data_IF_324377849068
#
_entry.id   IF_324377849068
#
_cell.length_a   1.000
_cell.length_b   1.000
_cell.length_c   1.000
_cell.angle_alpha   90.00
_cell.angle_beta   90.00
_cell.angle_gamma   90.00
#
_symmetry.space_group_name_H-M   'P 1'
#
loop_
_entity.id
_entity.type
_entity.pdbx_description
1 polymer ?
#
# COMPACT_ATOMS: atom_id res chain seq x y z
N UNK A 1 70.74 -26.18 -45.67
CA UNK A 1 71.53 -26.30 -44.55
C UNK A 1 70.21 -25.86 -43.49
N UNK A 2 69.68 -26.47 -42.69
CA UNK A 2 68.61 -28.00 -42.38
C UNK A 2 67.42 -27.58 -41.89
N UNK A 3 66.19 -27.83 -42.15
CA UNK A 3 65.41 -28.94 -42.26
C UNK A 3 65.36 -29.58 -40.82
N UNK A 4 63.99 -29.62 -40.42
CA UNK A 4 63.35 -30.54 -39.09
C UNK A 4 63.82 -29.87 -37.85
N UNK A 5 62.83 -30.08 -36.72
CA UNK A 5 61.86 -31.11 -36.87
C UNK A 5 60.92 -29.89 -36.25
N UNK A 6 59.42 -30.19 -36.92
CA UNK A 6 58.36 -30.24 -36.48
C UNK A 6 58.11 -31.28 -35.78
N UNK A 7 57.72 -31.69 -34.29
CA UNK A 7 57.90 -32.31 -33.55
C UNK A 7 56.03 -32.79 -33.56
N UNK A 8 56.24 -33.97 -34.19
CA UNK A 8 55.31 -35.12 -34.62
C UNK A 8 54.67 -35.36 -33.00
N UNK A 9 53.12 -34.83 -33.36
CA UNK A 9 52.35 -34.87 -32.05
C UNK A 9 52.54 -36.43 -32.56
N UNK A 10 52.90 -37.19 -31.10
CA UNK A 10 52.18 -38.63 -30.70
C UNK A 10 50.91 -38.59 -31.09
N UNK A 11 49.70 -39.53 -31.95
CA UNK A 11 48.30 -39.73 -31.96
C UNK A 11 48.28 -40.43 -30.59
N UNK A 12 48.00 -39.88 -28.96
CA UNK A 12 47.46 -40.14 -28.21
C UNK A 12 45.55 -40.11 -28.51
N UNK A 13 45.23 -41.13 -28.59
CA UNK A 13 43.45 -40.92 -29.09
C UNK A 13 42.80 -40.57 -27.75
N UNK A 14 43.53 -40.12 -27.08
CA UNK A 14 42.42 -39.30 -25.92
C UNK A 14 42.75 -37.54 -25.64
N UNK A 15 43.29 -36.89 -26.89
CA UNK A 15 43.35 -35.45 -26.73
C UNK A 15 42.44 -34.47 -27.13
N UNK A 16 41.09 -35.03 -27.75
CA UNK A 16 39.95 -34.67 -27.83
C UNK A 16 38.75 -34.39 -27.03
N UNK A 17 39.47 -34.85 -25.80
CA UNK A 17 38.61 -35.06 -24.43
C UNK A 17 39.13 -34.04 -23.03
N UNK A 18 38.32 -32.33 -23.15
CA UNK A 18 38.83 -31.74 -21.76
C UNK A 18 38.27 -32.98 -20.88
N UNK A 19 39.11 -33.25 -19.95
CA UNK A 19 39.28 -33.95 -18.92
C UNK A 19 38.32 -33.11 -17.67
N UNK A 20 37.18 -33.56 -17.76
CA UNK A 20 36.35 -33.19 -16.60
C UNK A 20 36.55 -33.73 -15.75
N UNK A 21 37.29 -33.06 -14.06
CA UNK A 21 37.47 -33.55 -13.14
C UNK A 21 36.39 -32.60 -12.21
N UNK A 22 36.14 -33.60 -10.74
CA UNK A 22 35.65 -32.84 -9.73
C UNK A 22 36.39 -31.43 -8.96
N UNK A 23 36.38 -30.79 -9.16
CA UNK A 23 37.24 -29.12 -8.31
C UNK A 23 36.87 -29.14 -7.58
N UNK A 24 36.18 -29.16 -6.88
CA UNK A 24 35.89 -29.47 -5.47
C UNK A 24 35.28 -30.33 -4.15
N UNK A 25 36.19 -30.93 -3.72
CA UNK A 25 35.97 -32.18 -2.64
C UNK A 25 34.87 -31.99 -2.06
N UNK A 26 33.78 -32.29 -1.59
CA UNK A 26 32.79 -31.83 -0.64
C UNK A 26 32.99 -32.84 0.94
N UNK A 27 32.53 -32.29 1.55
CA UNK A 27 32.60 -33.16 2.97
C UNK A 27 31.90 -34.53 2.70
N UNK A 28 32.41 -35.68 2.32
CA UNK A 28 31.33 -36.83 2.46
C UNK A 28 30.60 -37.22 3.20
N UNK A 29 29.30 -36.84 3.20
CA UNK A 29 27.78 -37.20 3.87
C UNK A 29 28.63 -39.13 3.99
N UNK A 30 28.74 -39.54 5.37
CA UNK A 30 28.15 -40.80 5.49
C UNK A 30 26.88 -41.62 4.75
N UNK A 31 27.40 -43.13 4.65
CA UNK A 31 26.30 -43.99 3.45
C UNK A 31 24.74 -43.71 4.14
N UNK A 32 24.92 -43.82 5.52
CA UNK A 32 23.94 -43.51 6.43
C UNK A 32 22.66 -42.41 6.76
N UNK A 33 24.51 -41.20 6.84
CA UNK A 33 23.32 -39.89 6.58
C UNK A 33 23.17 -39.66 4.91
N UNK A 34 23.49 -39.79 3.71
CA UNK A 34 23.11 -40.30 2.74
C UNK A 34 21.83 -40.77 2.87
N UNK A 35 21.55 -42.10 2.90
CA UNK A 35 20.44 -43.00 2.89
C UNK A 35 18.98 -42.27 3.75
N UNK A 36 19.60 -41.41 4.95
CA UNK A 36 18.69 -40.52 6.10
C UNK A 36 17.83 -39.48 5.66
N UNK A 37 19.24 -38.75 4.67
CA UNK A 37 18.38 -37.21 3.79
C UNK A 37 17.73 -38.28 2.38
N UNK A 38 18.16 -39.00 1.91
CA UNK A 38 17.47 -39.43 0.41
C UNK A 38 15.85 -40.09 1.31
N UNK A 39 15.36 -40.41 2.21
CA UNK A 39 14.55 -40.82 3.01
C UNK A 39 13.67 -39.50 3.19
N UNK A 40 14.62 -38.41 3.88
CA UNK A 40 13.50 -37.25 4.02
C UNK A 40 12.96 -36.53 2.63
N UNK A 41 13.94 -36.45 1.61
CA UNK A 41 13.81 -35.73 0.31
C UNK A 41 12.51 -36.73 -0.12
N UNK A 42 12.75 -38.22 -0.26
CA UNK A 42 11.23 -39.20 -0.60
C UNK A 42 10.06 -39.17 0.27
N UNK A 43 10.06 -38.17 1.52
CA UNK A 43 9.00 -38.05 2.53
C UNK A 43 8.61 -39.28 3.06
N UNK A 44 9.75 -40.82 3.04
CA UNK A 44 9.19 -42.34 3.68
C UNK A 44 9.86 -41.80 4.91
N UNK A 45 8.47 -41.66 5.98
CA UNK A 45 8.10 -41.81 7.19
C UNK A 45 8.78 -42.89 7.79
N UNK A 46 8.18 -43.98 7.75
CA UNK A 46 8.99 -45.01 7.84
C UNK A 46 10.32 -45.33 8.11
N UNK A 47 11.15 -45.03 6.67
CA UNK A 47 12.56 -44.93 6.52
C UNK A 47 13.39 -43.66 7.71
N UNK A 48 12.36 -42.76 7.28
CA UNK A 48 12.74 -41.53 8.45
C UNK A 48 13.07 -42.06 10.16
N UNK A 49 11.39 -42.24 10.99
CA UNK A 49 11.46 -42.55 11.74
C UNK A 49 12.53 -43.67 12.15
N UNK A 50 12.91 -44.69 11.38
CA UNK A 50 13.70 -45.72 11.97
C UNK A 50 15.06 -45.44 12.15
N UNK A 51 15.33 -44.09 11.35
CA UNK A 51 16.51 -43.95 11.12
C UNK A 51 16.95 -42.92 12.42
N UNK A 52 15.98 -41.67 12.74
CA UNK A 52 16.13 -41.55 13.87
C UNK A 52 16.13 -42.44 15.30
N UNK A 53 15.82 -43.13 15.36
CA UNK A 53 15.48 -44.24 16.34
C UNK A 53 16.49 -44.68 16.69
N UNK A 54 17.37 -45.41 15.35
CA UNK A 54 18.46 -45.81 15.06
C UNK A 54 19.74 -44.67 15.65
N UNK A 55 19.80 -43.31 15.42
CA UNK A 55 20.61 -42.45 15.80
C UNK A 55 20.73 -42.35 17.58
N UNK A 56 19.16 -42.07 18.33
CA UNK A 56 19.14 -42.00 19.56
C UNK A 56 20.22 -43.59 20.62
N UNK A 57 19.89 -44.65 19.62
CA UNK A 57 21.06 -45.22 20.69
C UNK A 57 22.36 -45.67 19.87
N UNK A 58 22.51 -45.94 18.72
CA UNK A 58 23.90 -45.47 18.23
C UNK A 58 25.00 -44.36 17.78
N UNK A 59 24.43 -43.38 17.79
CA UNK A 59 25.12 -41.77 17.72
C UNK A 59 25.71 -42.13 16.35
N UNK A 60 25.28 -43.01 15.68
CA UNK A 60 25.48 -43.58 14.00
C UNK A 60 25.62 -42.45 13.10
N UNK A 61 24.25 -41.38 13.16
CA UNK A 61 23.73 -40.56 11.95
C UNK A 61 23.62 -39.65 12.92
N UNK A 62 24.71 -38.34 12.33
CA UNK A 62 23.98 -36.59 12.81
C UNK A 62 22.97 -36.30 11.75
N UNK A 63 21.64 -36.08 12.85
CA UNK A 63 20.43 -35.68 12.37
C UNK A 63 20.39 -34.43 12.15
N UNK A 64 21.48 -33.44 12.26
CA UNK A 64 21.89 -32.35 12.22
C UNK A 64 22.61 -32.10 10.63
N UNK A 65 23.02 -33.61 10.21
CA UNK A 65 23.69 -33.21 9.14
C UNK A 65 23.46 -32.31 7.47
N UNK A 66 23.82 -32.31 6.98
CA UNK A 66 23.96 -31.13 5.37
C UNK A 66 23.63 -32.22 4.11
N UNK A 67 23.11 -31.72 3.37
CA UNK A 67 23.25 -32.29 2.06
C UNK A 67 25.02 -31.94 1.65
N UNK A 68 25.31 -32.30 0.22
CA UNK A 68 26.02 -31.35 -0.64
C UNK A 68 25.84 -29.96 -0.94
N UNK A 69 24.00 -30.03 -1.25
CA UNK A 69 24.08 -28.53 -1.36
C UNK A 69 23.56 -27.72 -0.04
N UNK A 70 24.17 -27.73 1.06
CA UNK A 70 23.83 -27.26 2.40
C UNK A 70 22.80 -27.31 2.85
N UNK A 71 21.48 -28.24 2.75
CA UNK A 71 20.21 -28.40 2.95
C UNK A 71 20.07 -29.24 4.09
N UNK A 72 19.72 -28.74 5.61
CA UNK A 72 19.35 -29.80 6.48
C UNK A 72 18.33 -30.59 6.54
N UNK A 73 17.99 -31.51 6.96
CA UNK A 73 16.53 -32.96 6.40
C UNK A 73 15.41 -31.67 6.66
N UNK A 74 15.46 -30.77 7.58
CA UNK A 74 14.17 -29.68 8.06
C UNK A 74 13.84 -29.19 7.20
N UNK A 75 14.85 -28.20 6.15
CA UNK A 75 14.82 -27.22 5.27
C UNK A 75 14.05 -28.33 3.96
N UNK A 76 14.47 -29.51 3.88
CA UNK A 76 14.06 -30.42 2.81
C UNK A 76 12.71 -30.93 2.87
N UNK A 77 12.39 -31.08 4.38
CA UNK A 77 11.01 -31.63 4.69
C UNK A 77 10.17 -30.34 4.60
N UNK A 78 10.28 -28.69 4.49
CA UNK A 78 9.70 -27.85 4.61
C UNK A 78 9.73 -27.91 2.88
N UNK A 79 10.56 -27.45 2.53
CA UNK A 79 10.79 -27.77 0.81
C UNK A 79 9.90 -28.22 0.13
N UNK A 80 9.61 -29.25 0.67
CA UNK A 80 8.41 -30.63 -0.60
C UNK A 80 7.44 -30.76 0.57
N UNK A 81 6.81 -29.86 1.62
CA UNK A 81 5.74 -29.67 2.12
C UNK A 81 5.38 -30.91 3.12
N UNK A 82 6.22 -31.90 3.73
CA UNK A 82 5.56 -32.74 4.17
C UNK A 82 5.39 -32.75 5.88
N UNK A 83 4.19 -32.11 5.97
CA UNK A 83 4.06 -32.50 7.51
C UNK A 83 4.59 -32.92 8.41
N UNK A 84 4.07 -34.48 7.96
CA UNK A 84 4.34 -35.37 8.92
C UNK A 84 6.05 -35.95 9.13
N UNK A 85 6.37 -36.06 8.20
CA UNK A 85 7.93 -35.99 8.39
C UNK A 85 8.98 -35.10 8.92
N UNK A 86 8.52 -33.43 8.73
CA UNK A 86 8.55 -32.31 9.84
C UNK A 86 8.10 -32.50 11.02
N UNK A 87 7.00 -32.56 11.39
CA UNK A 87 6.50 -32.82 13.12
C UNK A 87 7.45 -34.25 13.23
N UNK A 88 7.45 -35.30 13.02
CA UNK A 88 8.49 -36.41 13.18
C UNK A 88 10.13 -35.99 13.78
N UNK A 89 10.51 -34.56 12.92
CA UNK A 89 11.97 -34.28 12.82
C UNK A 89 11.57 -33.32 14.21
N UNK A 90 10.59 -32.64 14.54
CA UNK A 90 10.53 -31.94 15.37
C UNK A 90 10.31 -31.94 16.86
N UNK A 91 9.97 -33.47 16.95
CA UNK A 91 9.47 -34.34 18.00
C UNK A 91 10.92 -34.98 18.51
N UNK A 92 11.48 -35.14 17.34
CA UNK A 92 12.83 -35.63 17.77
C UNK A 92 14.22 -34.82 18.18
N UNK A 93 14.05 -33.40 18.37
CA UNK A 93 14.75 -32.42 18.50
C UNK A 93 15.59 -31.90 17.62
N UNK A 94 15.34 -32.06 16.73
CA UNK A 94 16.30 -31.13 15.71
C UNK A 94 16.30 -29.60 15.47
N UNK A 95 17.73 -29.17 15.23
CA UNK A 95 17.68 -28.06 15.71
C UNK A 95 17.07 -26.91 14.44
N UNK A 96 16.16 -26.41 14.88
CA UNK A 96 15.35 -25.20 14.48
C UNK A 96 16.05 -24.28 14.76
N UNK A 97 17.32 -24.18 13.29
CA UNK A 97 17.85 -22.76 13.47
C UNK A 97 17.74 -21.32 14.21
N UNK A 98 18.32 -21.36 15.13
CA UNK A 98 17.83 -19.89 15.58
C UNK A 98 18.23 -18.89 14.74
N UNK A 99 17.53 -17.93 14.59
CA UNK A 99 16.75 -16.41 13.80
C UNK A 99 18.07 -15.66 14.37
N UNK A 100 18.45 -16.08 15.78
CA UNK A 100 19.13 -15.03 16.91
C UNK A 100 20.95 -15.61 16.71
N UNK A 101 21.43 -17.01 16.72
CA UNK A 101 22.85 -17.16 16.68
C UNK A 101 23.37 -17.14 15.31
N UNK A 102 22.63 -16.78 14.24
CA UNK A 102 23.52 -17.03 12.54
C UNK A 102 24.01 -17.79 12.70
N UNK A 103 23.45 -19.10 12.64
CA UNK A 103 24.27 -20.53 12.59
C UNK A 103 24.28 -20.29 10.92
N UNK A 104 25.50 -20.24 10.62
CA UNK A 104 25.86 -20.04 8.90
C UNK A 104 25.40 -21.68 8.58
N UNK A 105 24.47 -21.97 7.87
CA UNK A 105 24.22 -23.06 6.92
C UNK A 105 25.33 -23.06 5.95
N UNK A 106 26.07 -23.79 5.56
CA UNK A 106 27.01 -23.36 4.92
C UNK A 106 26.73 -22.97 3.30
N UNK A 107 27.41 -22.52 2.16
CA UNK A 107 26.79 -22.21 0.99
C UNK A 107 26.54 -23.18 0.58
N UNK A 108 24.86 -23.26 0.17
CA UNK A 108 23.96 -24.40 -0.38
C UNK A 108 22.91 -23.65 -1.46
N UNK A 109 22.11 -24.64 -1.58
CA UNK A 109 21.26 -24.01 -2.79
C UNK A 109 20.35 -22.87 -1.91
N UNK A 110 20.10 -22.23 -1.15
CA UNK A 110 19.39 -21.48 0.35
C UNK A 110 20.22 -20.12 0.55
N UNK A 111 20.65 -19.12 0.50
CA UNK A 111 21.46 -18.26 0.74
C UNK A 111 21.09 -18.58 2.56
N UNK A 112 22.35 -18.36 3.12
CA UNK A 112 22.93 -18.57 4.63
C UNK A 112 21.87 -18.01 5.99
N UNK A 113 21.34 -16.45 5.20
CA UNK A 113 20.44 -16.03 6.18
C UNK A 113 18.76 -16.76 6.19
N UNK A 114 18.67 -17.33 5.17
CA UNK A 114 16.80 -18.18 5.15
C UNK A 114 17.14 -19.10 6.50
N UNK A 115 16.22 -18.79 7.46
CA UNK A 115 16.00 -19.76 8.24
C UNK A 115 14.41 -20.34 7.97
N UNK A 116 14.32 -21.79 9.07
CA UNK A 116 13.32 -22.91 8.62
C UNK A 116 11.73 -21.82 8.32
N UNK A 117 11.44 -20.77 9.76
CA UNK A 117 10.49 -20.14 8.97
C UNK A 117 10.21 -19.29 7.94
N UNK A 118 11.20 -18.63 7.60
CA UNK A 118 11.46 -18.02 6.20
C UNK A 118 10.95 -19.10 5.07
N UNK A 119 11.61 -19.74 4.86
CA UNK A 119 11.52 -21.00 3.87
C UNK A 119 9.50 -21.36 3.74
N UNK A 120 8.98 -21.75 5.03
CA UNK A 120 7.79 -22.16 5.22
C UNK A 120 6.77 -20.78 4.80
N UNK A 121 7.19 -19.63 5.22
CA UNK A 121 6.42 -18.35 4.81
C UNK A 121 6.83 -17.82 3.26
N UNK A 122 7.94 -18.22 2.94
CA UNK A 122 7.65 -18.41 1.06
C UNK A 122 7.60 -19.05 0.31
N UNK A 123 6.85 -20.57 0.98
CA UNK A 123 6.26 -21.33 0.23
C UNK A 123 4.10 -20.97 0.92
N UNK A 124 3.96 -20.51 1.59
CA UNK A 124 3.01 -19.59 2.30
C UNK A 124 1.93 -20.91 3.04
N UNK A 125 2.48 -22.19 3.55
CA UNK A 125 1.79 -23.11 3.81
C UNK A 125 1.47 -22.89 5.58
N UNK A 126 -0.02 -22.86 5.40
CA UNK A 126 -0.76 -22.52 6.64
C UNK A 126 0.03 -23.31 7.99
N UNK A 127 -0.10 -24.70 7.42
CA UNK A 127 0.09 -25.39 9.16
C UNK A 127 1.62 -26.05 9.33
N UNK A 128 2.28 -26.21 8.26
CA UNK A 128 3.56 -25.20 8.52
C UNK A 128 4.35 -24.53 9.20
N UNK A 129 4.02 -23.38 9.12
CA UNK A 129 4.01 -22.11 9.63
C UNK A 129 3.37 -22.20 11.17
N UNK A 130 2.27 -22.71 11.26
CA UNK A 130 1.69 -22.73 12.63
C UNK A 130 2.29 -23.41 13.20
N UNK A 131 2.95 -24.71 13.05
CA UNK A 131 3.57 -25.98 13.67
C UNK A 131 5.04 -25.25 14.00
N UNK A 132 5.74 -24.62 13.37
CA UNK A 132 6.94 -23.64 13.53
C UNK A 132 6.82 -22.42 14.43
N UNK A 133 5.25 -21.45 14.41
CA UNK A 133 5.19 -20.95 15.58
C UNK A 133 5.07 -21.18 16.83
N UNK A 134 4.38 -22.28 17.05
CA UNK A 134 4.02 -22.95 18.18
C UNK A 134 5.16 -23.23 18.90
N UNK A 135 6.55 -23.44 18.16
CA UNK A 135 7.92 -23.47 18.79
C UNK A 135 8.88 -22.08 19.30
N UNK A 136 7.55 -21.38 18.70
CA UNK A 136 8.03 -19.87 19.24
C UNK A 136 9.66 -19.34 18.50
N UNK A 137 9.60 -19.83 17.14
CA UNK A 137 10.66 -19.27 16.69
C UNK A 137 10.38 -17.73 16.55
N UNK A 138 11.18 -17.01 16.39
CA UNK A 138 11.57 -15.86 16.07
C UNK A 138 11.84 -15.16 14.48
N UNK A 139 11.21 -13.76 14.17
CA UNK A 139 11.58 -13.41 12.54
C UNK A 139 12.37 -12.45 13.52
N UNK A 140 13.54 -11.90 12.59
CA UNK A 140 14.32 -10.80 12.84
C UNK A 140 13.20 -9.62 12.22
N UNK A 141 13.14 -8.70 13.25
CA UNK A 141 12.57 -7.00 12.50
C UNK A 141 13.64 -6.35 11.39
N UNK A 142 12.72 -6.19 10.21
CA UNK A 142 14.15 -5.62 9.61
C UNK A 142 14.13 -4.28 9.83
N UNK A 143 15.26 -3.36 9.78
CA UNK A 143 15.89 -2.43 9.84
C UNK A 143 15.36 -1.54 8.73
N UNK A 144 15.42 -0.29 8.78
CA UNK A 144 15.50 0.93 7.87
C UNK A 144 16.59 0.79 7.13
N UNK A 145 16.72 1.01 5.91
CA UNK A 145 17.49 0.93 4.83
C UNK A 145 18.53 2.21 5.47
N UNK A 146 18.40 2.83 5.97
CA UNK A 146 19.63 4.31 6.32
C UNK A 146 19.67 3.97 8.04
N UNK A 147 19.48 2.68 8.22
CA UNK A 147 19.88 2.58 9.32
C UNK A 147 21.55 2.52 9.93
N UNK A 148 21.58 3.34 11.05
CA UNK A 148 23.19 3.51 11.60
C UNK A 148 24.14 2.76 12.30
N UNK A 149 23.31 1.47 12.65
CA UNK A 149 23.65 0.77 13.74
C UNK A 149 24.45 -0.41 13.02
N UNK A 150 25.48 -0.77 14.14
CA UNK A 150 26.83 -1.08 14.20
C UNK A 150 26.86 -2.55 13.04
N UNK A 151 25.84 -2.92 13.50
CA UNK A 151 25.30 -4.79 12.41
C UNK A 151 25.21 -4.31 11.13
N UNK A 152 24.14 -3.36 11.12
CA UNK A 152 24.02 -3.08 9.47
C UNK A 152 24.89 -2.68 8.77
N UNK A 153 25.74 -1.59 9.17
CA UNK A 153 27.46 -0.87 8.75
C UNK A 153 27.88 -1.87 8.40
N UNK A 154 28.52 -2.54 9.67
CA UNK A 154 29.49 -3.72 9.66
C UNK A 154 28.57 -4.84 8.47
N UNK A 155 27.71 -5.44 8.17
CA UNK A 155 27.41 -6.39 7.44
C UNK A 155 27.45 -5.41 5.61
N UNK A 156 26.85 -4.38 5.64
CA UNK A 156 27.01 -3.65 4.40
C UNK A 156 28.11 -3.51 3.66
N UNK A 157 29.30 -3.19 4.85
CA UNK A 157 30.50 -3.49 4.57
C UNK A 157 31.47 -4.56 3.84
N UNK A 158 31.58 -5.67 4.53
CA UNK A 158 31.99 -7.15 4.36
C UNK A 158 30.82 -7.40 2.74
N UNK A 159 29.20 -7.35 2.76
CA UNK A 159 28.77 -8.16 1.61
C UNK A 159 27.21 -7.53 1.51
N UNK A 160 27.43 -5.84 0.63
CA UNK A 160 26.06 -5.18 1.02
C UNK A 160 25.08 -6.39 -0.34
N UNK A 161 25.89 -6.94 -1.19
CA UNK A 161 24.44 -7.55 -1.62
C UNK A 161 24.10 -8.78 -0.80
N UNK A 162 24.74 -9.33 0.21
CA UNK A 162 23.73 -10.29 0.70
C UNK A 162 23.02 -9.85 2.16
N UNK A 163 23.83 -8.09 2.45
CA UNK A 163 22.54 -7.36 3.33
C UNK A 163 21.26 -7.23 2.72
N UNK A 164 21.54 -6.73 1.53
CA UNK A 164 20.08 -6.87 1.16
C UNK A 164 19.06 -7.63 0.37
N UNK A 165 19.79 -8.55 0.01
CA UNK A 165 19.05 -9.75 -0.42
C UNK A 165 18.62 -10.11 0.90
N UNK A 166 18.85 -10.61 2.32
CA UNK A 166 18.50 -11.22 3.46
C UNK A 166 17.38 -10.18 3.73
N UNK A 167 17.50 -8.60 3.68
CA UNK A 167 16.18 -7.44 4.08
C UNK A 167 15.44 -8.02 3.50
N UNK A 168 15.39 -8.47 2.24
CA UNK A 168 14.19 -8.94 0.88
C UNK A 168 13.74 -10.50 1.21
N UNK A 169 14.39 -11.27 2.09
CA UNK A 169 14.00 -12.40 2.16
C UNK A 169 12.90 -12.37 3.85
N UNK A 170 13.21 -11.16 4.73
CA UNK A 170 12.35 -10.90 5.82
C UNK A 170 11.17 -10.67 4.80
N UNK A 171 11.24 -9.89 4.52
CA UNK A 171 10.06 -9.04 3.89
C UNK A 171 9.21 -9.92 3.22
N UNK A 172 9.66 -10.33 2.48
CA UNK A 172 8.81 -11.70 1.53
C UNK A 172 8.67 -12.42 2.47
N UNK A 173 9.18 -12.84 3.83
CA UNK A 173 8.58 -13.61 4.70
C UNK A 173 6.77 -12.79 5.36
N UNK A 174 7.32 -11.93 5.98
CA UNK A 174 6.31 -11.22 6.54
C UNK A 174 5.11 -10.55 5.77
N UNK A 175 5.29 -10.47 4.46
CA UNK A 175 4.48 -10.66 3.81
C UNK A 175 3.55 -12.00 3.24
N UNK A 176 3.98 -12.94 3.52
CA UNK A 176 3.17 -14.40 3.79
C UNK A 176 2.01 -14.41 4.15
N UNK A 177 0.59 -14.19 3.40
CA UNK A 177 -0.94 -14.31 3.77
C UNK A 177 -1.18 -15.31 5.38
N UNK A 178 -0.56 -16.55 4.90
CA UNK A 178 -0.37 -17.45 6.01
C UNK A 178 0.05 -17.08 7.18
N UNK A 179 1.24 -16.42 7.20
CA UNK A 179 2.08 -15.86 8.50
C UNK A 179 1.33 -14.41 8.70
N UNK A 180 0.43 -13.66 8.29
CA UNK A 180 -0.06 -12.50 9.25
C UNK A 180 -1.25 -13.28 9.32
N UNK A 181 -1.75 -13.51 8.77
CA UNK A 181 -3.16 -14.22 9.45
C UNK A 181 -3.39 -15.54 10.55
N UNK A 182 -1.60 -15.53 10.88
CA UNK A 182 -1.48 -16.54 12.40
C UNK A 182 -0.92 -15.49 13.34
N UNK A 183 -0.37 -14.46 12.80
CA UNK A 183 0.80 -13.95 13.86
C UNK A 183 0.32 -12.50 14.23
N UNK A 184 -0.70 -11.45 13.42
CA UNK A 184 -1.18 -10.28 13.63
C UNK A 184 -2.59 -10.21 14.29
N UNK A 185 -2.96 -9.45 14.90
CA UNK A 185 -4.18 -9.00 15.68
C UNK A 185 -4.81 -8.39 15.30
N UNK A 186 -4.81 -7.52 13.93
CA UNK A 186 -5.52 -6.62 13.09
C UNK A 186 -4.69 -6.96 11.36
N UNK A 187 -5.14 -8.25 11.13
CA UNK A 187 -3.98 -8.81 9.71
C UNK A 187 -4.32 -7.44 8.66
N UNK A 188 -5.85 -6.86 8.80
CA UNK A 188 -5.95 -6.17 7.32
C UNK A 188 -4.89 -4.77 7.51
N UNK A 189 -5.03 -3.98 9.04
CA UNK A 189 -4.05 -2.65 9.06
C UNK A 189 -2.69 -3.09 8.88
N UNK A 190 -1.92 -4.64 9.51
CA UNK A 190 -0.68 -4.96 9.05
C UNK A 190 -0.22 -5.07 7.82
N UNK A 191 -1.52 -5.75 6.79
CA UNK A 191 -1.23 -5.78 5.37
C UNK A 191 -1.23 -4.08 4.79
N UNK A 192 -2.13 -3.12 5.21
CA UNK A 192 -1.94 -2.27 5.05
C UNK A 192 -0.91 -1.38 5.11
N UNK A 193 -0.16 -1.42 6.68
CA UNK A 193 1.17 -1.19 6.95
C UNK A 193 2.48 -1.50 5.98
N UNK A 194 2.42 -2.92 6.09
CA UNK A 194 3.40 -3.52 4.97
C UNK A 194 3.33 -3.14 3.44
N UNK A 195 2.25 -3.44 3.27
CA UNK A 195 2.06 -2.91 1.66
C UNK A 195 2.60 -1.68 1.22
N UNK A 196 2.11 -0.56 1.82
CA UNK A 196 2.76 0.57 1.70
C UNK A 196 4.24 1.08 1.63
N UNK A 197 4.62 0.36 3.20
CA UNK A 197 6.47 0.51 3.85
C UNK A 197 6.80 -0.53 2.24
N UNK A 198 6.82 -1.68 1.99
CA UNK A 198 7.32 -2.10 0.33
C UNK A 198 7.01 -1.24 -0.59
N UNK A 199 6.31 -0.48 -0.50
CA UNK A 199 6.17 0.24 -1.64
C UNK A 199 6.97 1.49 -1.76
N UNK A 200 6.88 2.26 -0.79
CA UNK A 200 7.88 2.96 -0.30
C UNK A 200 9.57 2.27 -0.51
N UNK A 201 9.64 1.56 -0.29
CA UNK A 201 11.40 0.43 0.12
C UNK A 201 11.67 0.45 -1.94
N UNK A 202 10.75 0.20 -2.28
CA UNK A 202 11.04 -0.03 -4.36
C UNK A 202 11.00 0.70 -4.76
N UNK A 203 11.12 2.49 -4.02
CA UNK A 203 11.73 3.66 -4.95
C UNK A 203 13.09 3.94 -3.94
N UNK A 204 13.39 3.49 -3.26
CA UNK A 204 14.40 3.96 -2.23
C UNK A 204 15.48 2.70 -3.10
N UNK A 205 15.15 1.04 -3.04
CA UNK A 205 16.13 0.34 -3.76
C UNK A 205 15.78 -0.20 -4.74
N UNK A 206 16.39 0.46 -6.23
CA UNK A 206 16.15 0.34 -7.75
C UNK A 206 15.93 -1.08 -7.93
N UNK A 207 17.44 -1.50 -7.39
CA UNK A 207 17.59 -3.13 -7.76
C UNK A 207 16.67 -4.12 -7.34
N UNK A 208 16.12 -4.33 -6.68
CA UNK A 208 14.85 -5.27 -6.69
C UNK A 208 13.54 -4.68 -6.32
N UNK A 209 13.66 -3.35 -6.97
CA UNK A 209 11.68 -2.39 -7.56
C UNK A 209 10.71 -3.81 -7.60
N UNK A 210 11.09 -4.18 -8.16
CA UNK A 210 9.78 -5.23 -8.89
C UNK A 210 9.56 -6.03 -7.31
N UNK A 211 10.29 -7.19 -7.18
CA UNK A 211 10.09 -7.95 -5.79
C UNK A 211 9.42 -7.21 -4.94
N UNK A 212 9.75 -6.02 -4.67
CA UNK A 212 9.20 -5.43 -3.45
C UNK A 212 7.49 -4.99 -4.08
N UNK A 213 7.40 -4.20 -5.20
CA UNK A 213 6.32 -3.85 -5.78
C UNK A 213 5.04 -5.21 -5.71
N UNK A 214 5.96 -6.64 -6.31
CA UNK A 214 5.35 -7.56 -6.12
C UNK A 214 4.67 -8.19 -4.88
N UNK A 215 5.69 -8.26 -3.51
CA UNK A 215 4.88 -8.35 -2.59
C UNK A 215 4.53 -7.17 -1.69
N UNK A 216 4.40 -5.66 -2.22
CA UNK A 216 3.44 -5.10 -1.85
C UNK A 216 1.76 -5.55 -2.40
N UNK A 217 1.89 -5.55 -3.35
CA UNK A 217 0.34 -6.07 -4.71
C UNK A 217 0.08 -7.40 -3.70
N UNK A 218 0.81 -8.20 -3.21
CA UNK A 218 0.32 -9.41 -2.28
C UNK A 218 -0.42 -9.23 -1.11
N UNK A 219 0.09 -7.92 -0.62
CA UNK A 219 -0.14 -7.57 0.94
C UNK A 219 -1.83 -6.78 0.43
N UNK A 220 -2.00 -6.20 -0.36
CA UNK A 220 -3.39 -5.19 -1.31
C UNK A 220 -4.10 -6.49 -1.25
N UNK A 221 -4.19 -7.68 -2.24
CA UNK A 221 -5.06 -8.78 -2.83
C UNK A 221 -5.36 -9.67 -1.16
N UNK A 222 -4.13 -9.56 -0.47
CA UNK A 222 -4.35 -10.50 0.86
C UNK A 222 -5.98 -9.55 1.42
N UNK A 223 -5.64 -7.89 1.87
CA UNK A 223 -6.47 -7.34 2.87
C UNK A 223 -8.07 -7.56 2.27
N UNK A 224 -7.75 -7.57 0.36
CA UNK A 224 -9.03 -7.44 -0.76
C UNK A 224 -9.92 -8.80 0.29
N UNK A 225 -9.11 -10.00 -0.46
CA UNK A 225 -9.61 -11.19 -0.75
C UNK A 225 -9.97 -11.68 1.22
N UNK A 226 -9.64 -10.82 2.11
CA UNK A 226 -9.92 -11.04 3.68
C UNK A 226 -11.18 -10.04 3.87
N UNK A 227 -11.30 -9.00 3.01
CA UNK A 227 -12.83 -8.49 3.41
C UNK A 227 -13.88 -9.21 2.54
N UNK A 228 -13.44 -10.06 1.16
CA UNK A 228 -14.60 -10.62 -0.06
C UNK A 228 -15.16 -11.97 1.11
N UNK A 229 -14.43 -12.34 2.24
CA UNK A 229 -14.83 -13.66 3.28
C UNK A 229 -15.91 -12.97 4.24
N UNK A 230 -16.59 -11.41 3.95
CA UNK A 230 -17.39 -11.09 5.08
C UNK A 230 -18.67 -10.85 4.45
N UNK A 231 -19.79 -11.77 5.19
CA UNK A 231 -21.15 -12.72 4.86
C UNK A 231 -22.26 -11.64 5.05
N UNK A 232 -22.23 -10.75 5.76
CA UNK A 232 -22.90 -10.00 6.31
C UNK A 232 -22.75 -8.23 6.36
N UNK A 233 -23.44 -7.39 5.90
CA UNK A 233 -23.48 -5.87 6.00
C UNK A 233 -23.02 -5.90 7.22
N UNK A 234 -23.33 -6.13 8.57
CA UNK A 234 -23.00 -5.85 9.75
C UNK A 234 -21.70 -6.10 10.14
N UNK A 235 -20.90 -7.30 9.51
CA UNK A 235 -19.44 -8.17 9.43
C UNK A 235 -18.88 -6.51 8.72
N UNK A 236 -19.27 -6.33 7.30
CA UNK A 236 -18.42 -5.21 7.09
C UNK A 236 -18.71 -4.09 7.11
N UNK A 237 -19.38 -3.43 8.27
CA UNK A 237 -19.79 -2.36 8.78
C UNK A 237 -18.65 -2.10 10.04
N UNK A 238 -19.08 -3.44 11.11
CA UNK A 238 -17.88 -3.04 11.58
C UNK A 238 -16.62 -3.13 11.07
N UNK A 239 -15.97 -4.12 10.49
CA UNK A 239 -14.37 -3.89 9.79
C UNK A 239 -15.11 -2.60 9.54
N UNK A 240 -15.25 -2.11 8.39
CA UNK A 240 -14.79 -0.78 7.68
C UNK A 240 -15.06 0.79 9.09
N UNK A 241 -15.80 -0.04 10.22
CA UNK A 241 -16.06 1.40 11.57
C UNK A 241 -14.69 1.27 12.47
N UNK A 242 -13.71 0.03 12.34
CA UNK A 242 -13.42 -0.47 13.26
C UNK A 242 -12.16 1.25 13.25
N UNK A 243 -11.40 1.07 14.37
CA UNK A 243 -10.69 2.73 14.97
C UNK A 243 -9.77 1.56 16.01
N UNK A 244 -7.84 1.99 15.56
CA UNK A 244 -7.40 1.50 16.34
C UNK A 244 -7.00 2.20 17.52
N UNK A 245 -7.20 1.11 18.34
CA UNK A 245 -7.14 1.70 20.14
C UNK A 245 -5.94 3.08 20.55
N UNK A 246 -5.42 3.23 19.77
CA UNK A 246 -3.36 3.76 19.48
C UNK A 246 -4.34 4.82 18.72
N UNK A 247 -5.05 5.04 18.14
CA UNK A 247 -5.10 6.08 17.46
C UNK A 247 -6.01 7.29 18.30
N UNK A 248 -5.08 7.85 18.98
CA UNK A 248 -5.84 9.11 20.16
C UNK A 248 -6.39 10.23 19.80
N UNK A 249 -6.61 10.85 18.41
CA UNK A 249 -6.71 12.35 18.02
C UNK A 249 -8.18 12.22 17.12
N UNK A 250 -9.31 11.70 17.14
CA UNK A 250 -10.51 11.52 16.58
C UNK A 250 -11.46 12.16 17.67
N UNK A 251 -12.51 12.47 17.67
CA UNK A 251 -13.45 12.69 18.30
C UNK A 251 -14.52 11.48 19.03
N UNK A 252 -14.94 10.79 19.90
CA UNK A 252 -15.59 9.77 19.93
C UNK A 252 -16.69 9.85 19.57
N UNK A 253 -17.58 10.89 19.02
CA UNK A 253 -18.81 11.42 18.49
C UNK A 253 -19.45 10.54 17.01
N UNK A 254 -18.35 10.93 16.59
CA UNK A 254 -19.13 10.08 15.08
C UNK A 254 -18.66 8.79 14.69
N UNK A 255 -19.58 7.80 15.60
CA UNK A 255 -19.66 6.41 15.08
C UNK A 255 -19.73 5.51 13.80
N UNK A 256 -20.01 6.60 13.00
CA UNK A 256 -19.77 6.06 11.34
C UNK A 256 -19.42 6.91 10.40
N UNK A 257 -17.79 6.50 10.88
CA UNK A 257 -16.75 7.47 10.26
C UNK A 257 -16.44 6.86 9.02
N UNK A 258 -17.07 5.64 8.99
CA UNK A 258 -15.65 4.70 8.24
C UNK A 258 -14.35 4.86 8.58
N UNK A 259 -13.72 4.54 9.26
CA UNK A 259 -12.61 4.95 9.94
C UNK A 259 -11.79 4.19 9.28
N UNK A 260 -11.84 2.96 9.59
CA UNK A 260 -11.09 1.79 8.40
C UNK A 260 -10.73 2.31 6.84
N UNK A 261 -11.92 2.30 6.92
CA UNK A 261 -12.00 3.06 4.87
C UNK A 261 -10.75 4.21 4.35
N UNK A 262 -11.31 4.97 5.74
CA UNK A 262 -10.28 5.92 5.23
C UNK A 262 -8.61 6.07 5.52
N UNK A 263 -8.41 4.92 5.98
CA UNK A 263 -6.94 4.68 6.60
C UNK A 263 -6.59 3.50 5.43
N UNK A 264 -7.67 2.94 4.45
CA UNK A 264 -7.26 2.29 3.25
C UNK A 264 -7.17 3.33 2.17
N UNK A 265 -8.14 4.35 2.19
CA UNK A 265 -7.96 5.20 0.98
C UNK A 265 -6.53 5.85 1.35
N UNK A 266 -6.01 6.57 2.63
CA UNK A 266 -4.64 6.69 3.34
C UNK A 266 -3.35 6.00 2.45
N UNK A 267 -3.46 5.19 2.99
CA UNK A 267 -2.58 3.63 2.30
C UNK A 267 -2.74 3.51 0.40
N UNK A 268 -3.44 3.92 0.08
CA UNK A 268 -3.74 3.85 -1.48
C UNK A 268 -4.41 2.28 -1.97
N UNK A 269 -4.76 2.21 -1.09
CA UNK A 269 -5.24 0.54 -0.73
C UNK A 269 -6.78 0.49 -2.39
N UNK A 270 -6.16 0.94 -2.89
CA UNK A 270 -7.53 0.80 -4.19
C UNK A 270 -8.14 -0.77 -4.45
N UNK A 271 -7.90 -1.75 -4.25
CA UNK A 271 -8.59 -2.90 -4.41
C UNK A 271 -9.17 -3.60 -3.25
N UNK A 272 -9.03 -3.05 -2.30
CA UNK A 272 -9.23 -2.99 -1.03
C UNK A 272 -11.04 -2.52 -1.17
N UNK A 273 -10.87 -0.73 -1.53
CA UNK A 273 -11.81 0.12 -1.81
C UNK A 273 -12.71 -0.16 -2.83
N UNK A 274 -12.61 -0.57 -3.85
CA UNK A 274 -12.86 -1.15 -5.10
C UNK A 274 -13.77 -2.35 -5.07
N UNK A 275 -13.56 -3.10 -4.37
CA UNK A 275 -14.06 -4.24 -4.06
C UNK A 275 -15.67 -4.62 -3.69
N UNK A 276 -16.40 -4.82 -4.60
CA UNK A 276 -17.95 -4.82 -4.40
C UNK A 276 -18.46 -4.94 -3.29
N UNK A 277 -18.57 -5.51 -2.32
CA UNK A 277 -19.00 -5.67 -1.20
C UNK A 277 -19.38 -4.26 -0.47
N UNK A 278 -17.78 -3.21 -0.01
CA UNK A 278 -17.10 -2.20 -0.06
C UNK A 278 -17.90 -1.24 -0.43
N UNK A 279 -17.88 -1.22 -2.21
CA UNK A 279 -19.29 -0.18 -3.16
C UNK A 279 -20.67 -0.71 -2.70
N UNK A 280 -20.96 -1.46 -2.26
CA UNK A 280 -22.51 -1.72 -2.10
C UNK A 280 -22.97 -0.89 -0.89
N UNK A 281 -22.50 -1.22 -0.07
CA UNK A 281 -22.21 -0.34 1.15
C UNK A 281 -21.87 1.31 1.37
N UNK A 282 -21.46 1.43 0.60
CA UNK A 282 -20.74 2.64 0.30
C UNK A 282 -21.91 3.63 -0.85
N UNK A 283 -22.22 2.66 -1.49
CA UNK A 283 -23.26 3.32 -2.18
C UNK A 283 -24.47 3.30 -1.48
N UNK A 284 -25.05 2.33 -0.25
CA UNK A 284 -26.12 2.38 0.29
C UNK A 284 -26.19 3.48 1.20
N UNK A 285 -24.89 4.31 1.69
CA UNK A 285 -24.48 5.47 2.71
C UNK A 285 -25.13 6.84 1.51
N UNK A 286 -24.30 6.40 0.32
CA UNK A 286 -24.86 7.88 -0.77
C UNK A 286 -26.18 8.17 -1.16
N UNK A 287 -26.90 6.69 -1.19
CA UNK A 287 -28.28 7.24 -1.72
C UNK A 287 -29.07 7.07 -0.62
N UNK A 288 -28.52 7.45 0.48
CA UNK A 288 -29.87 6.87 1.71
C UNK A 288 -30.82 7.54 1.82
N UNK A 289 -32.05 7.30 2.21
CA UNK A 289 -33.29 7.76 1.59
C UNK A 289 -34.39 8.27 0.18
N UNK A 290 -33.36 7.59 -0.36
CA UNK A 290 -34.08 7.36 -2.03
C UNK A 290 -33.97 5.81 -1.99
N UNK A 291 -34.68 5.71 -2.04
CA UNK A 291 -35.74 3.48 -2.19
C UNK A 291 -35.48 3.58 -3.58
N UNK A 292 -34.97 2.82 -4.13
CA UNK A 292 -34.80 2.26 -4.98
C UNK A 292 -33.77 3.37 -6.40
N UNK A 293 -33.54 4.12 -5.85
CA UNK A 293 -32.84 5.24 -6.81
C UNK A 293 -31.86 4.07 -8.09
N UNK A 294 -31.22 3.03 -7.55
CA UNK A 294 -30.32 2.74 -9.04
C UNK A 294 -31.22 2.15 -10.05
N UNK A 295 -32.89 1.40 -9.50
CA UNK A 295 -33.58 0.96 -10.36
C UNK A 295 -34.28 2.02 -11.21
N UNK A 296 -34.38 3.36 -11.25
CA UNK A 296 -34.91 4.21 -11.34
C UNK A 296 -34.51 4.43 -13.05
N UNK A 297 -35.06 4.88 -14.20
CA UNK A 297 -34.56 4.76 -15.37
C UNK A 297 -33.88 6.42 -15.78
N UNK A 298 -33.02 6.39 -15.97
CA UNK A 298 -31.95 7.32 -16.67
C UNK A 298 -32.78 8.94 -16.76
N UNK A 299 -33.76 8.83 -17.05
CA UNK A 299 -34.52 9.87 -17.74
C UNK A 299 -34.99 10.89 -16.45
N UNK A 300 -35.53 9.58 -15.50
CA UNK A 300 -36.41 10.15 -14.14
C UNK A 300 -35.40 10.53 -13.30
N UNK A 301 -34.21 10.04 -12.99
CA UNK A 301 -32.75 10.76 -12.59
C UNK A 301 -32.35 11.84 -12.64
N UNK A 302 -32.01 11.82 -14.30
CA UNK A 302 -31.65 13.53 -14.98
C UNK A 302 -33.13 14.68 -14.25
N UNK A 303 -33.99 14.10 -14.42
CA UNK A 303 -35.25 15.43 -14.02
C UNK A 303 -35.08 15.41 -12.81
N UNK A 304 -34.90 14.61 -11.76
CA UNK A 304 -34.79 14.54 -10.30
C UNK A 304 -33.22 15.50 -10.16
N UNK A 305 -32.43 15.18 -10.74
CA UNK A 305 -31.36 15.78 -10.26
C UNK A 305 -31.00 17.74 -10.70
N UNK A 306 -32.05 17.95 -11.90
CA UNK A 306 -32.09 19.17 -12.39
C UNK A 306 -32.93 19.67 -11.38
N UNK A 307 -34.16 19.22 -11.15
CA UNK A 307 -34.88 19.85 -10.24
C UNK A 307 -34.29 20.50 -8.76
N UNK A 308 -33.49 18.99 -8.39
CA UNK A 308 -33.02 19.76 -6.90
C UNK A 308 -31.71 20.71 -6.93
N UNK A 309 -31.07 20.65 -8.11
CA UNK A 309 -29.84 21.51 -8.75
C UNK A 309 -30.40 22.99 -8.84
N UNK A 310 -31.96 23.05 -9.20
CA UNK A 310 -32.67 24.42 -9.66
C UNK A 310 -33.08 24.74 -8.17
N UNK A 311 -33.42 24.11 -7.22
CA UNK A 311 -33.94 24.62 -5.39
C UNK A 311 -32.47 24.79 -4.62
N UNK A 312 -31.20 24.01 -5.44
CA UNK A 312 -29.94 24.22 -4.79
C UNK A 312 -30.14 25.79 -3.63
N UNK A 313 -30.52 27.01 -3.82
CA UNK A 313 -30.25 28.64 -2.80
C UNK A 313 -31.41 28.06 -1.72
N UNK A 314 -32.62 27.50 -2.24
CA UNK A 314 -33.37 27.20 -1.34
C UNK A 314 -33.23 26.29 -0.07
N UNK A 315 -32.27 25.20 -0.52
CA UNK A 315 -31.93 23.73 0.20
C UNK A 315 -31.26 25.10 1.57
N UNK A 316 -29.87 25.80 0.76
CA UNK A 316 -28.79 25.98 1.56
C UNK A 316 -29.26 27.27 2.63
N UNK A 317 -30.92 28.24 1.81
CA UNK A 317 -31.07 28.93 3.33
C UNK A 317 -31.25 28.83 4.32
N UNK A 318 -32.70 27.33 4.16
CA UNK A 318 -33.35 26.63 4.71
C UNK A 318 -32.42 25.85 5.89
N UNK A 319 -31.29 25.17 5.32
CA UNK A 319 -29.87 25.23 6.10
C UNK A 319 -29.42 25.72 7.06
N UNK A 320 -29.16 27.43 6.57
CA UNK A 320 -28.59 28.34 7.58
C UNK A 320 -29.50 29.06 8.41
N UNK A 321 -31.16 28.95 8.01
CA UNK A 321 -31.93 29.44 9.20
C UNK A 321 -32.60 28.01 9.52
N UNK A 322 -32.48 27.24 10.01
CA UNK A 322 -32.87 25.89 10.52
C UNK A 322 -32.70 24.53 9.91
N UNK A 323 -31.25 24.23 10.47
CA UNK A 323 -30.74 22.93 10.38
C UNK A 323 -31.26 21.64 10.78
N UNK A 324 -31.96 22.03 11.58
CA UNK A 324 -32.49 20.53 12.24
C UNK A 324 -34.00 20.52 12.06
N UNK A 325 -34.65 21.32 10.56
CA UNK A 325 -35.66 21.13 9.71
C UNK A 325 -35.90 20.00 8.77
N UNK A 326 -36.78 19.61 8.36
CA UNK A 326 -36.75 18.19 7.16
C UNK A 326 -35.91 18.16 5.63
N UNK A 327 -35.98 19.68 5.65
CA UNK A 327 -35.54 20.04 4.72
C UNK A 327 -33.70 20.36 4.77
N UNK A 328 -33.18 20.76 5.99
CA UNK A 328 -32.02 21.04 6.77
C UNK A 328 -31.61 19.75 6.83
N UNK A 329 -32.00 18.61 7.24
CA UNK A 329 -31.86 16.93 6.88
C UNK A 329 -31.25 16.33 6.11
N UNK A 330 -32.42 16.81 4.72
CA UNK A 330 -32.19 16.48 3.84
C UNK A 330 -31.14 16.80 2.64
N UNK A 331 -31.00 18.03 2.82
CA UNK A 331 -29.40 18.77 2.52
C UNK A 331 -28.11 17.82 3.23
N UNK A 332 -28.05 17.52 4.27
CA UNK A 332 -26.96 16.69 5.17
C UNK A 332 -27.01 15.61 4.21
N UNK A 333 -27.72 14.70 3.37
CA UNK A 333 -27.09 13.84 2.62
C UNK A 333 -26.30 14.09 1.59
N UNK A 334 -25.28 12.79 1.78
CA UNK A 334 -23.95 13.01 0.59
C UNK A 334 -24.11 13.27 -0.65
N UNK A 335 -25.63 12.74 -1.33
CA UNK A 335 -25.85 12.72 -3.00
C UNK A 335 -26.58 14.07 -3.07
N UNK A 336 -26.95 14.32 -1.81
CA UNK A 336 -27.56 15.80 -2.67
C UNK A 336 -26.67 17.17 -2.00
N UNK A 337 -25.53 16.99 -1.12
CA UNK A 337 -25.06 17.98 -0.92
C UNK A 337 -24.33 18.00 -2.37
N UNK A 338 -23.43 16.82 -2.70
CA UNK A 338 -22.70 16.55 -4.26
C UNK A 338 -23.95 17.75 -5.29
N UNK A 339 -25.14 17.45 -5.27
CA UNK A 339 -26.13 17.72 -6.63
C UNK A 339 -25.87 19.51 -6.51
N UNK A 340 -25.85 20.15 -5.31
CA UNK A 340 -26.27 21.44 -4.58
C UNK A 340 -24.84 22.19 -4.84
N UNK A 341 -23.63 21.39 -4.46
CA UNK A 341 -22.26 22.04 -4.80
C UNK A 341 -21.90 21.94 -6.09
N UNK A 342 -22.17 21.48 -7.17
CA UNK A 342 -21.97 21.15 -8.70
C UNK A 342 -23.32 22.04 -9.40
N UNK A 343 -24.41 21.69 -9.13
CA UNK A 343 -25.12 22.92 -9.73
C UNK A 343 -24.74 24.54 -8.93
N UNK A 344 -24.10 24.64 -7.85
CA UNK A 344 -23.98 25.77 -7.47
C UNK A 344 -22.50 26.44 -8.11
N UNK A 345 -21.34 25.43 -8.79
CA UNK A 345 -20.55 25.58 -9.84
C UNK A 345 -20.97 25.91 -10.97
N UNK A 346 -21.82 25.52 -11.18
CA UNK A 346 -22.47 25.33 -12.74
C UNK A 346 -22.34 26.53 -12.94
N UNK A 347 -24.10 27.18 -12.15
CA UNK A 347 -24.13 28.70 -11.98
C UNK A 347 -23.28 29.68 -11.80
N UNK A 348 -22.20 29.64 -11.29
CA UNK A 348 -20.85 30.25 -11.11
C UNK A 348 -20.30 30.14 -12.40
N UNK A 349 -19.81 29.33 -13.38
CA UNK A 349 -19.35 29.09 -14.38
C UNK A 349 -20.34 30.10 -15.86
N UNK A 350 -21.73 29.71 -15.41
CA UNK A 350 -22.86 30.06 -15.98
C UNK A 350 -22.61 32.27 -15.84
N UNK A 351 -22.29 32.75 -15.07
CA UNK A 351 -22.21 34.18 -14.35
C UNK A 351 -20.89 34.25 -15.00
N UNK A 352 -19.96 33.44 -15.27
CA UNK A 352 -18.50 34.05 -15.92
C UNK A 352 -18.76 33.84 -17.81
N UNK A 353 -19.63 33.17 -17.93
CA UNK A 353 -19.97 33.32 -19.34
C UNK A 353 -20.93 34.63 -19.36
N UNK A 354 -21.51 34.92 -18.46
CA UNK A 354 -22.62 36.12 -19.26
C UNK A 354 -21.58 37.19 -18.58
N UNK A 355 -20.50 37.60 -17.81
CA UNK A 355 -19.67 38.32 -17.58
C UNK A 355 -18.85 38.33 -18.97
N UNK A 356 -18.52 37.62 -19.50
CA UNK A 356 -17.85 37.78 -20.96
C UNK A 356 -18.62 37.83 -22.26
N UNK A 357 -20.11 37.62 -22.36
CA UNK A 357 -20.62 38.38 -23.27
C UNK A 357 -21.60 40.09 -22.71
N UNK A 358 -21.14 40.59 -23.15
CA UNK A 358 -20.71 42.02 -23.05
C UNK A 358 -22.24 42.48 -23.35
N UNK A 359 -23.05 41.92 -22.34
CA UNK A 359 -25.05 42.52 -22.12
C UNK A 359 -24.73 43.63 -21.23
N UNK A 360 -23.79 43.59 -20.36
CA UNK A 360 -23.25 44.94 -19.35
C UNK A 360 -22.21 45.81 -20.25
N UNK A 361 -22.48 47.01 -20.81
CA UNK A 361 -21.48 47.74 -21.89
C UNK A 361 -20.53 48.03 -20.24
N UNK A 362 -19.81 48.23 -20.04
CA UNK A 362 -18.35 48.87 -19.70
C UNK A 362 -17.65 50.02 -20.73
N UNK A 363 -17.92 51.46 -20.82
CA UNK A 363 -17.44 51.97 -21.44
C UNK A 363 -16.12 52.12 -21.95
N UNK A 364 -15.84 51.29 -23.20
CA UNK A 364 -14.14 51.35 -23.61
C UNK A 364 -13.60 52.14 -22.86
N UNK A 365 -13.92 52.88 -23.15
CA UNK A 365 -13.03 54.58 -23.19
C UNK A 365 -12.32 54.87 -21.59
N UNK A 366 -12.93 54.04 -20.48
CA UNK A 366 -12.53 54.40 -18.93
C UNK A 366 -11.68 53.33 -18.35
N UNK A 367 -10.66 54.02 -18.23
CA UNK A 367 -9.62 53.37 -17.09
C UNK A 367 -10.28 52.96 -15.77
N UNK A 368 -10.17 51.56 -15.47
CA UNK A 368 -10.64 51.21 -14.05
C UNK A 368 -12.04 51.61 -13.72
N UNK A 369 -12.93 51.00 -14.74
CA UNK A 369 -14.56 51.00 -15.13
C UNK A 369 -14.81 50.55 -13.02
N UNK A 370 -15.92 51.11 -12.78
CA UNK A 370 -16.54 50.54 -11.46
C UNK A 370 -17.30 48.99 -11.95
N UNK A 371 -17.02 47.88 -11.09
CA UNK A 371 -17.45 46.37 -10.77
C UNK A 371 -18.76 46.51 -11.52
N UNK A 372 -18.87 45.66 -12.07
CA UNK A 372 -20.15 45.58 -13.26
C UNK A 372 -21.28 44.67 -11.67
N UNK A 373 -22.81 44.51 -12.18
CA UNK A 373 -23.55 44.05 -11.57
C UNK A 373 -23.19 42.38 -11.22
N UNK A 374 -22.44 41.54 -12.37
CA UNK A 374 -21.91 40.34 -12.29
C UNK A 374 -21.20 40.40 -11.55
N UNK A 375 -20.19 40.89 -11.61
CA UNK A 375 -18.57 41.10 -10.81
C UNK A 375 -19.14 41.33 -9.37
N UNK A 376 -20.33 41.78 -8.97
CA UNK A 376 -20.64 41.88 -7.70
C UNK A 376 -20.98 40.44 -7.00
N UNK A 377 -22.21 39.98 -8.34
CA UNK A 377 -22.88 38.83 -7.53
C UNK A 377 -21.57 37.30 -7.64
N UNK A 378 -20.34 37.27 -8.86
CA UNK A 378 -19.47 36.64 -8.66
C UNK A 378 -18.24 36.81 -7.18
N UNK A 379 -18.16 37.75 -6.43
CA UNK A 379 -17.39 37.88 -5.48
C UNK A 379 -17.35 37.32 -4.01
N UNK A 380 -19.48 37.13 -3.87
CA UNK A 380 -19.21 36.07 -3.05
C UNK A 380 -18.72 34.38 -3.14
N UNK A 381 -18.83 33.91 -4.58
CA UNK A 381 -18.34 32.80 -5.09
C UNK A 381 -16.94 32.26 -4.80
N UNK A 382 -15.99 33.40 -5.17
CA UNK A 382 -14.55 33.75 -5.26
C UNK A 382 -14.25 33.68 -3.67
N UNK A 383 -14.78 34.48 -2.60
CA UNK A 383 -14.91 34.48 -1.56
C UNK A 383 -14.77 33.46 -0.42
N UNK A 384 -15.81 32.56 -0.88
CA UNK A 384 -16.14 31.23 -0.78
C UNK A 384 -15.58 29.98 -0.85
N UNK A 385 -14.47 29.74 -2.61
CA UNK A 385 -13.81 29.05 -2.58
C UNK A 385 -12.62 29.02 -1.80
N UNK A 386 -11.76 30.39 -1.59
CA UNK A 386 -10.74 30.89 -0.94
C UNK A 386 -10.76 30.25 0.48
N UNK A 387 -12.17 30.58 1.39
CA UNK A 387 -12.69 29.99 2.45
C UNK A 387 -12.70 28.53 2.66
N UNK A 388 -12.90 27.66 1.26
CA UNK A 388 -13.02 26.33 1.38
C UNK A 388 -11.58 25.89 0.93
N UNK A 389 -10.79 26.35 0.37
CA UNK A 389 -9.38 26.48 0.16
C UNK A 389 -8.56 25.98 1.57
N UNK A 390 -9.00 27.32 2.44
CA UNK A 390 -8.20 27.54 3.59
C UNK A 390 -8.57 26.32 4.37
N UNK A 391 -9.91 26.24 4.70
CA UNK A 391 -10.58 24.84 5.67
C UNK A 391 -9.71 23.90 5.42
N UNK A 392 -9.37 23.44 3.93
CA UNK A 392 -9.37 22.03 3.58
C UNK A 392 -7.66 22.17 3.76
N UNK A 393 -6.98 23.00 3.67
CA UNK A 393 -5.88 23.09 3.91
C UNK A 393 -5.17 22.86 5.35
N UNK A 394 -6.09 23.64 6.51
CA UNK A 394 -6.31 23.65 7.86
C UNK A 394 -6.54 22.17 8.37
N UNK A 395 -7.36 21.62 7.37
CA UNK A 395 -7.75 20.14 8.57
C UNK A 395 -7.10 18.50 7.52
N UNK A 396 -6.73 19.08 6.63
CA UNK A 396 -5.88 18.27 6.09
C UNK A 396 -4.19 18.07 6.24
N UNK A 397 -3.91 19.22 6.52
CA UNK A 397 -2.49 19.83 6.69
C UNK A 397 -2.08 19.87 4.95
N UNK A 398 -0.81 20.44 5.15
CA UNK A 398 0.01 20.79 3.82
C UNK A 398 0.18 19.84 2.68
N UNK A 399 1.40 18.98 3.45
CA UNK A 399 1.88 17.52 2.85
C UNK A 399 0.87 16.90 1.98
N UNK A 400 -0.33 16.80 2.39
CA UNK A 400 -1.38 15.52 1.58
C UNK A 400 -2.19 16.60 0.84
N UNK A 401 -1.98 18.23 1.21
CA UNK A 401 -2.93 18.57 -0.14
C UNK A 401 -1.70 19.47 -1.29
N UNK A 402 -0.76 19.14 -1.06
CA UNK A 402 -0.06 19.36 -1.84
C UNK A 402 0.62 17.99 -3.14
N UNK A 403 0.01 16.99 -2.58
CA UNK A 403 0.19 15.79 -3.38
C UNK A 403 -1.41 15.66 -3.96
N UNK A 404 -2.46 16.43 -4.14
CA UNK A 404 -3.53 16.47 -4.84
C UNK A 404 -3.55 17.28 -6.26
N UNK A 405 -3.28 17.13 -6.73
CA UNK A 405 -3.01 17.56 -8.32
C UNK A 405 -4.19 18.95 -8.29
N UNK A 406 -5.52 18.47 -7.95
CA UNK A 406 -6.65 19.30 -8.03
C UNK A 406 -6.49 20.44 -7.06
N UNK A 407 -6.37 20.05 -6.05
CA UNK A 407 -6.13 21.42 -4.80
C UNK A 407 -4.84 22.37 -5.51
N UNK A 408 -3.92 21.94 -5.64
CA UNK A 408 -2.98 22.53 -6.67
C UNK A 408 -3.38 23.46 -7.81
N UNK A 409 -4.05 23.31 -8.84
CA UNK A 409 -5.22 23.93 -9.66
C UNK A 409 -6.06 24.72 -8.54
N UNK A 410 -6.92 24.25 -8.15
CA UNK A 410 -7.23 25.29 -6.79
C UNK A 410 -7.20 26.62 -6.39
N UNK A 411 -5.94 25.83 -5.60
CA UNK A 411 -5.29 26.84 -5.26
C UNK A 411 -4.47 28.00 -6.29
N UNK A 412 -3.91 27.55 -7.53
CA UNK A 412 -3.57 29.02 -8.51
C UNK A 412 -4.76 29.47 -8.94
N UNK A 413 -5.95 28.88 -9.26
CA UNK A 413 -7.13 29.69 -9.57
C UNK A 413 -7.49 30.81 -8.77
N UNK A 414 -7.74 29.91 -7.29
CA UNK A 414 -8.05 30.78 -6.22
C UNK A 414 -6.79 31.97 -6.02
N UNK A 415 -5.32 32.16 -6.68
CA UNK A 415 -4.62 33.20 -6.58
C UNK A 415 -5.17 34.02 -7.39
N UNK A 416 -5.26 33.39 -9.10
CA UNK A 416 -5.50 34.37 -9.53
C UNK A 416 -6.54 35.08 -9.69
N UNK A 417 -7.57 34.67 -9.10
CA UNK A 417 -9.06 35.20 -8.89
C UNK A 417 -8.56 37.09 -7.79
N UNK A 418 -7.68 36.23 -6.94
CA UNK A 418 -7.14 37.50 -5.99
C UNK A 418 -6.07 38.03 -6.63
N UNK A 419 -5.29 37.77 -7.32
CA UNK A 419 -4.57 39.00 -7.93
C UNK A 419 -5.61 39.79 -8.94
N UNK A 420 -6.59 38.83 -9.51
CA UNK A 420 -7.90 40.29 -10.63
C UNK A 420 -8.60 41.14 -10.20
N UNK A 421 -9.06 40.98 -8.08
CA UNK A 421 -9.53 41.53 -7.55
C UNK A 421 -8.55 42.52 -6.96
N UNK A 422 -7.10 42.36 -6.90
CA UNK A 422 -6.26 43.45 -6.26
C UNK A 422 -5.68 44.43 -7.32
N UNK A 423 -5.74 43.94 -8.42
CA UNK A 423 -5.26 44.91 -9.51
C UNK A 423 -6.45 45.66 -9.33
N UNK A 424 -7.75 45.06 -9.99
CA UNK A 424 -9.28 45.83 -10.21
C UNK A 424 -9.40 47.05 -9.57
N UNK A 425 -9.24 46.44 -7.91
CA UNK A 425 -9.11 47.44 -6.73
C UNK A 425 -8.22 48.74 -6.83
N UNK A 426 -6.51 48.73 -7.31
CA UNK A 426 -5.84 49.12 -7.47
C UNK A 426 -6.16 49.99 -9.02
N UNK A 427 -6.50 49.67 -9.78
CA UNK A 427 -6.94 50.56 -11.16
C UNK A 427 -7.80 51.21 -10.41
N UNK A 428 -9.17 50.57 -9.86
CA UNK A 428 -10.32 51.72 -9.52
C UNK A 428 -9.71 53.41 -8.12
N UNK A 429 -8.80 52.77 -7.55
CA UNK A 429 -8.63 53.71 -6.74
C UNK A 429 -7.68 54.94 -7.38
N UNK A 430 -6.51 54.38 -8.45
CA UNK A 430 -5.68 55.48 -8.90
C UNK A 430 -6.59 56.42 -9.55
N UNK A 431 -7.82 56.15 -10.46
CA UNK A 431 -8.65 56.66 -11.43
C UNK A 431 -9.66 57.56 -10.29
N UNK A 432 -10.10 56.96 -9.20
CA UNK A 432 -11.04 57.64 -8.53
C UNK A 432 -10.29 59.19 -7.56
N UNK A 433 -8.59 58.69 -7.07
CA UNK A 433 -7.56 59.61 -6.35
C UNK A 433 -7.29 60.72 -7.61
N UNK A 434 -7.24 60.22 -8.68
CA UNK A 434 -6.75 61.25 -10.17
C UNK A 434 -7.47 62.23 -10.15
N UNK A 435 -9.06 61.80 -10.51
CA UNK A 435 -10.60 62.50 -10.45
C UNK A 435 -10.68 63.29 -9.27
N UNK A 436 -10.18 62.98 -7.94
CA UNK A 436 -10.49 63.70 -7.08
C UNK A 436 -9.23 65.11 -7.04
N UNK A 437 -8.41 64.64 -7.67
CA UNK A 437 -7.43 65.79 -7.18
C UNK A 437 -7.74 66.77 -8.26
N UNK A 438 -7.91 66.78 -9.75
CA UNK A 438 -8.53 67.26 -10.35
C UNK A 438 -9.91 68.07 -10.47
N UNK A 439 -10.69 67.74 -9.17
CA UNK A 439 -11.90 68.55 -8.53
C UNK A 439 -11.28 69.42 -7.50
N UNK A 440 -10.53 69.32 -7.13
CA UNK A 440 -9.78 70.01 -6.03
C UNK A 440 -8.83 71.48 -6.66
N UNK A 441 -8.56 71.14 -8.01
CA UNK A 441 -7.90 72.50 -8.90
C UNK A 441 -8.82 73.06 -9.84
N UNK A 442 -10.05 72.96 -9.25
CA UNK A 442 -10.68 73.86 -9.87
C UNK A 442 -11.54 74.33 -8.78
#
# INVERSE_FOLDING_TARGET
MAQLYYKKASYSPYRDRIPLQIVRAEAELSAEERAYLTAVEKGDYAGVKLALQEAEIYYNINVNCLDPLGRSALLIAIENENLEVMELLLNHGVHVGDATLGVMLLPGQFTPDITPIMLAAHTNNYEIIKLLVQRKVTIPRPHQIRCDCVACVSSSEVDSLRHSRSRLNVYKTLASPSLIALSSEDPILTAFRLGWELKELSKVENEFRQEYEELSQQCKLFAKDLLDQARSSRELETILNHRDYLSEELDPKDCRDLAKLKLAIKYHQKEFVSQPNCQQLLATLWYDGFPGWRRRHWAVKLVTCFTIGLLFPIFSLVYLLAPKSALGLFIKKPFIKFICHTASYLTFLFLLLLASQHIVRTDLHVQGPPPTVVEWMILPWVLGFIWAEIKEMWDGGFTEYVHDWWNLMDFAMNSLYLATISLKLVAYFKVSVFFQDELMLL
#
